data_IF_707670950144
#
_entry.id   IF_707670950144
#
_cell.length_a   1.000
_cell.length_b   1.000
_cell.length_c   1.000
_cell.angle_alpha   90.00
_cell.angle_beta   90.00
_cell.angle_gamma   90.00
#
_symmetry.space_group_name_H-M   'P 1'
#
loop_
_entity.id
_entity.type
_entity.pdbx_description
1 polymer ?
#
# COMPACT_ATOMS: atom_id res chain seq x y z
N UNK A 1 -6.80 -70.28 9.95
CA UNK A 1 -6.73 -69.99 11.50
C UNK A 1 -6.16 -68.16 11.52
N UNK A 2 -6.50 -67.26 11.85
CA UNK A 2 -7.81 -66.32 11.98
C UNK A 2 -6.71 -65.33 12.57
N UNK A 3 -7.85 -63.76 11.81
CA UNK A 3 -7.72 -62.76 12.73
C UNK A 3 -8.24 -62.46 14.17
N UNK A 4 -8.34 -61.38 14.76
CA UNK A 4 -8.08 -59.74 14.56
C UNK A 4 -7.68 -58.78 15.54
N UNK A 5 -7.43 -57.17 15.37
CA UNK A 5 -7.93 -56.08 15.78
C UNK A 5 -6.28 -55.59 17.01
N UNK A 6 -5.95 -54.24 16.15
CA UNK A 6 -5.83 -53.14 17.05
C UNK A 6 -5.21 -52.60 18.19
N UNK A 7 -4.11 -52.36 18.26
CA UNK A 7 -4.04 -51.25 18.65
C UNK A 7 -2.87 -49.76 18.13
N UNK A 8 -3.68 -48.60 18.56
CA UNK A 8 -3.03 -47.50 17.93
C UNK A 8 -1.57 -46.89 19.54
N UNK A 9 -0.93 -46.41 18.88
CA UNK A 9 -0.13 -45.91 20.01
C UNK A 9 0.32 -44.36 19.47
N UNK A 10 -0.58 -42.94 19.79
CA UNK A 10 -0.24 -41.43 19.22
C UNK A 10 1.12 -41.61 19.67
N UNK A 11 2.18 -41.12 18.65
CA UNK A 11 3.61 -40.03 19.48
C UNK A 11 3.41 -38.95 18.21
N UNK A 12 2.83 -38.07 18.74
CA UNK A 12 2.53 -36.08 18.79
C UNK A 12 3.55 -35.92 18.11
N UNK A 13 3.88 -35.53 16.62
CA UNK A 13 4.95 -34.43 16.08
C UNK A 13 4.23 -33.56 15.21
N UNK A 14 3.70 -32.54 16.07
CA UNK A 14 3.24 -31.16 16.36
C UNK A 14 4.14 -30.79 14.74
N UNK A 15 3.49 -31.25 13.59
CA UNK A 15 4.12 -30.42 12.41
C UNK A 15 2.76 -29.27 12.07
N UNK A 16 3.59 -27.87 12.48
CA UNK A 16 3.19 -26.64 11.84
C UNK A 16 2.72 -26.74 10.48
N UNK A 17 1.65 -27.23 9.76
CA UNK A 17 1.60 -27.37 8.76
C UNK A 17 0.83 -25.88 7.69
N UNK A 18 2.39 -25.26 7.54
CA UNK A 18 2.35 -24.11 6.78
C UNK A 18 2.81 -24.89 5.06
N UNK A 19 1.84 -25.23 4.49
CA UNK A 19 1.83 -25.05 3.32
C UNK A 19 1.07 -24.56 2.13
N UNK A 20 1.29 -23.86 1.49
CA UNK A 20 0.26 -22.85 0.82
C UNK A 20 -0.02 -23.91 -0.14
N UNK A 21 -1.53 -24.04 -0.44
CA UNK A 21 -2.11 -25.25 -1.33
C UNK A 21 -1.20 -25.03 -2.77
N UNK A 22 -1.21 -26.20 -3.11
CA UNK A 22 -0.75 -26.65 -4.65
C UNK A 22 -2.01 -26.41 -5.42
N UNK A 23 -2.35 -25.51 -6.53
CA UNK A 23 -2.04 -25.98 -7.65
C UNK A 23 -3.76 -26.26 -8.26
N UNK A 24 -4.94 -25.86 -7.58
CA UNK A 24 -6.06 -26.56 -7.86
C UNK A 24 -6.64 -24.88 -8.10
N UNK A 25 -7.74 -24.89 -9.65
CA UNK A 25 -8.85 -23.59 -9.79
C UNK A 25 -8.89 -23.66 -8.85
N UNK A 26 -9.89 -22.04 -8.42
CA UNK A 26 -10.62 -21.77 -7.13
C UNK A 26 -12.06 -22.14 -7.18
N UNK A 27 -12.15 -23.03 -6.59
CA UNK A 27 -13.44 -23.57 -6.39
C UNK A 27 -14.01 -22.75 -5.08
N UNK A 28 -15.63 -22.11 -5.98
CA UNK A 28 -16.39 -21.34 -4.78
C UNK A 28 -16.77 -21.91 -3.79
N UNK A 29 -16.54 -23.26 -3.38
CA UNK A 29 -16.87 -23.89 -2.02
C UNK A 29 -15.48 -23.72 -1.24
N UNK A 30 -14.82 -23.59 -1.64
CA UNK A 30 -13.74 -23.92 -0.65
C UNK A 30 -13.68 -23.44 0.62
N UNK A 31 -13.32 -24.08 1.33
CA UNK A 31 -13.80 -23.87 2.99
C UNK A 31 -12.37 -22.78 3.02
N UNK A 32 -12.76 -21.71 3.92
CA UNK A 32 -11.73 -20.46 4.01
C UNK A 32 -10.36 -21.28 4.93
N UNK A 33 -9.38 -21.02 4.29
CA UNK A 33 -8.05 -21.62 4.96
C UNK A 33 -7.98 -21.35 6.45
N UNK A 34 -8.61 -20.42 6.88
CA UNK A 34 -8.46 -19.92 8.21
C UNK A 34 -9.21 -18.61 8.44
N UNK A 35 -10.50 -19.34 8.87
CA UNK A 35 -11.57 -17.54 9.55
C UNK A 35 -10.71 -16.55 9.91
N UNK A 36 -10.77 -15.75 9.39
CA UNK A 36 -9.85 -14.37 10.23
C UNK A 36 -10.37 -14.16 11.56
N UNK A 37 -9.63 -14.71 12.47
CA UNK A 37 -10.02 -13.56 14.25
C UNK A 37 -10.70 -12.07 13.94
N UNK A 38 -11.41 -11.70 14.37
CA UNK A 38 -12.31 -10.52 14.61
C UNK A 38 -11.43 -9.28 14.34
N UNK A 39 -10.27 -9.91 15.13
CA UNK A 39 -8.98 -8.49 15.58
C UNK A 39 -8.11 -8.34 14.16
N UNK A 40 -8.16 -9.37 13.26
CA UNK A 40 -7.22 -9.48 12.13
C UNK A 40 -8.05 -9.00 11.12
N UNK A 41 -9.33 -8.38 10.92
CA UNK A 41 -10.31 -7.85 9.97
C UNK A 41 -9.70 -6.02 9.63
N UNK A 42 -9.49 -5.98 8.12
CA UNK A 42 -9.20 -4.88 7.83
C UNK A 42 -10.34 -3.73 8.77
N UNK A 43 -11.35 -4.28 8.94
CA UNK A 43 -12.32 -2.87 9.55
C UNK A 43 -12.01 -2.78 11.17
N UNK A 44 -11.87 -4.01 11.83
CA UNK A 44 -11.25 -3.59 13.57
C UNK A 44 -9.82 -2.95 13.50
N UNK A 45 -8.88 -3.40 12.21
CA UNK A 45 -7.48 -2.29 12.77
C UNK A 45 -8.18 -1.25 12.13
N UNK A 46 -8.35 -0.94 11.04
CA UNK A 46 -8.63 0.65 10.98
C UNK A 46 -9.62 1.20 12.08
N UNK A 47 -10.48 0.66 12.98
CA UNK A 47 -10.91 1.53 13.82
C UNK A 47 -10.04 1.63 14.97
N UNK A 48 -9.28 0.56 15.68
CA UNK A 48 -8.48 0.57 16.39
C UNK A 48 -6.93 1.93 15.78
N UNK A 49 -6.47 1.91 14.66
CA UNK A 49 -5.79 3.05 14.12
C UNK A 49 -6.57 4.15 14.46
N UNK A 50 -8.06 4.38 13.88
CA UNK A 50 -8.42 5.55 14.56
C UNK A 50 -8.69 6.08 15.75
N UNK A 51 -8.90 4.95 16.19
CA UNK A 51 -9.28 5.10 18.04
C UNK A 51 -7.71 5.91 18.81
N UNK A 52 -6.36 4.75 18.50
CA UNK A 52 -5.41 5.37 18.67
C UNK A 52 -4.97 6.85 18.54
N UNK A 53 -5.69 7.40 16.95
CA UNK A 53 -5.35 8.63 16.26
C UNK A 53 -6.12 9.58 17.55
N UNK A 54 -7.51 9.09 17.71
CA UNK A 54 -8.13 10.13 18.18
C UNK A 54 -7.90 10.63 19.71
N UNK A 55 -7.53 9.51 20.21
CA UNK A 55 -6.73 9.51 21.54
C UNK A 55 -5.74 10.53 21.68
N UNK A 56 -4.78 10.00 20.92
CA UNK A 56 -3.33 10.82 21.22
C UNK A 56 -3.43 12.04 20.69
N UNK A 57 -4.46 12.85 19.89
CA UNK A 57 -5.14 14.51 19.18
C UNK A 57 -5.90 14.94 20.76
N UNK A 58 -6.68 13.69 21.42
CA UNK A 58 -7.38 14.26 22.43
C UNK A 58 -6.31 14.49 23.34
N UNK A 59 -5.21 13.53 23.98
CA UNK A 59 -4.40 14.05 24.67
C UNK A 59 -3.22 15.31 24.44
N UNK A 60 -2.75 15.82 23.19
CA UNK A 60 -2.38 16.59 22.53
C UNK A 60 -3.34 17.72 22.94
N UNK A 61 -4.69 18.10 22.19
CA UNK A 61 -5.42 19.33 22.82
C UNK A 61 -5.36 19.96 24.05
N UNK A 62 -5.28 18.67 25.48
CA UNK A 62 -5.07 19.30 26.45
C UNK A 62 -4.16 19.41 27.08
N UNK A 63 -3.05 19.67 27.01
CA UNK A 63 -1.99 20.39 26.69
C UNK A 63 -2.30 22.12 26.43
N UNK A 64 -1.71 22.84 28.18
CA UNK A 64 -2.04 23.83 28.46
C UNK A 64 -0.72 24.49 27.20
N UNK A 65 -0.88 25.45 26.37
CA UNK A 65 -0.14 26.28 25.32
C UNK A 65 -0.20 28.03 25.88
N UNK A 66 0.80 28.35 25.93
CA UNK A 66 0.69 29.67 26.56
C UNK A 66 1.53 30.11 25.61
N UNK A 67 1.12 31.00 25.08
CA UNK A 67 1.57 31.90 23.65
C UNK A 67 0.00 32.92 22.63
N UNK A 68 -0.03 33.37 22.79
CA UNK A 68 -0.70 34.90 22.23
C UNK A 68 -1.28 34.82 20.69
N UNK A 69 -0.37 34.65 19.97
CA UNK A 69 -0.83 34.09 18.58
C UNK A 69 -1.18 32.50 18.19
N UNK A 70 -0.92 32.03 19.34
CA UNK A 70 -2.17 30.77 19.71
C UNK A 70 -3.97 30.89 19.00
N UNK A 71 -4.51 32.52 19.70
CA UNK A 71 -5.73 32.36 20.11
C UNK A 71 -6.24 33.18 18.84
N UNK A 72 -5.46 33.57 17.89
CA UNK A 72 -6.25 34.27 16.65
C UNK A 72 -6.05 33.04 15.32
N UNK A 73 -4.97 32.08 15.71
CA UNK A 73 -4.87 31.23 14.58
C UNK A 73 -6.44 29.79 15.66
N UNK A 74 -6.43 29.87 16.24
CA UNK A 74 -7.69 29.09 16.78
C UNK A 74 -9.12 29.85 16.08
N UNK A 75 -9.58 31.03 16.38
CA UNK A 75 -10.34 31.76 16.00
C UNK A 75 -10.74 31.62 14.23
N UNK A 76 -9.95 31.11 13.41
CA UNK A 76 -9.82 30.74 11.94
C UNK A 76 -10.34 29.22 12.25
N UNK A 77 -9.42 27.75 12.71
CA UNK A 77 -10.12 26.99 12.81
C UNK A 77 -11.13 26.50 13.31
N UNK A 78 -12.25 27.49 13.96
CA UNK A 78 -13.28 27.21 14.39
C UNK A 78 -14.70 26.71 13.40
N UNK A 79 -14.22 27.33 12.17
CA UNK A 79 -15.09 27.10 11.01
C UNK A 79 -15.15 25.92 10.24
N UNK A 80 -13.59 25.48 9.95
CA UNK A 80 -13.50 24.48 9.17
C UNK A 80 -11.80 24.15 9.82
N UNK A 81 -11.45 22.67 9.17
CA UNK A 81 -9.98 21.95 9.63
C UNK A 81 -9.51 22.29 10.96
N UNK A 82 -8.59 20.84 11.68
CA UNK A 82 -9.02 20.28 12.51
C UNK A 82 -7.44 20.96 12.83
N UNK A 83 -7.06 20.68 14.47
CA UNK A 83 -6.25 21.67 15.32
C UNK A 83 -4.82 21.48 15.11
N UNK A 84 -3.88 22.47 15.12
CA UNK A 84 -2.34 22.55 14.28
C UNK A 84 -1.89 21.23 14.59
N UNK A 85 -1.83 20.94 15.93
CA UNK A 85 -1.18 19.48 15.97
C UNK A 85 -1.53 17.81 15.77
N UNK A 86 -2.70 18.08 15.23
CA UNK A 86 -4.17 16.75 14.93
C UNK A 86 -3.43 16.87 13.29
N UNK A 87 -3.90 17.98 12.95
CA UNK A 87 -3.42 18.38 11.20
C UNK A 87 -1.92 17.74 10.99
N UNK A 88 -0.62 18.14 12.00
CA UNK A 88 0.64 17.83 11.60
C UNK A 88 1.03 16.24 12.26
N UNK A 89 0.06 15.76 12.71
CA UNK A 89 0.21 14.21 13.17
C UNK A 89 -0.09 13.24 12.12
N UNK A 90 -1.62 14.04 11.79
CA UNK A 90 -2.05 13.29 10.28
C UNK A 90 -1.27 13.28 8.84
N UNK A 91 -0.87 14.76 8.84
CA UNK A 91 0.33 14.69 7.62
C UNK A 91 1.49 13.57 8.12
N UNK A 92 2.75 14.12 9.02
CA UNK A 92 3.01 12.54 9.46
C UNK A 92 3.30 11.50 9.11
N UNK A 93 2.00 10.74 9.59
CA UNK A 93 1.50 9.47 9.78
C UNK A 93 0.57 8.88 7.76
N UNK A 94 0.24 9.95 7.11
CA UNK A 94 0.12 10.11 5.95
C UNK A 94 1.30 9.79 5.30
N UNK A 95 2.39 10.14 5.32
CA UNK A 95 3.83 10.86 4.64
C UNK A 95 4.96 9.13 5.01
N UNK A 96 4.42 9.18 6.21
CA UNK A 96 5.42 7.70 6.64
C UNK A 96 4.77 6.79 6.08
N UNK A 97 3.53 6.60 6.09
CA UNK A 97 2.60 4.97 5.65
C UNK A 97 2.37 5.46 3.79
N UNK A 98 2.82 6.25 3.60
CA UNK A 98 2.68 6.20 1.97
C UNK A 98 4.45 5.98 1.50
N UNK A 99 5.26 6.62 1.99
CA UNK A 99 6.49 6.73 2.00
C UNK A 99 7.14 5.56 2.06
N UNK A 100 7.04 4.63 3.45
CA UNK A 100 7.32 3.77 3.95
C UNK A 100 6.91 2.80 3.25
N UNK A 101 5.31 2.51 2.67
CA UNK A 101 4.37 1.18 1.99
C UNK A 101 5.35 1.34 0.52
N UNK A 102 5.85 2.37 -0.37
CA UNK A 102 6.63 2.66 -1.30
C UNK A 102 8.22 1.85 -1.32
N UNK A 103 8.78 2.69 -0.31
CA UNK A 103 9.85 2.23 -0.27
C UNK A 103 10.50 0.58 0.15
N UNK A 104 8.95 0.05 1.15
CA UNK A 104 9.42 -1.53 1.28
C UNK A 104 8.66 -2.26 -0.31
N UNK A 105 7.90 -1.83 -0.54
CA UNK A 105 7.44 -2.86 -1.55
C UNK A 105 8.06 -2.82 -2.98
N UNK A 106 8.98 -1.53 -3.40
CA UNK A 106 9.61 -1.45 -3.99
C UNK A 106 11.28 -2.07 -4.40
N UNK A 107 11.50 -2.20 -2.75
CA UNK A 107 13.24 -2.47 -2.93
C UNK A 107 13.23 -3.83 -2.12
N UNK A 108 11.99 -3.83 -1.20
CA UNK A 108 12.08 -5.66 -0.25
C UNK A 108 11.26 -6.42 -1.18
N UNK A 109 9.82 -6.12 -0.97
CA UNK A 109 8.96 -6.93 -0.87
C UNK A 109 8.69 -7.57 -2.34
N UNK A 110 8.45 -6.71 -3.27
CA UNK A 110 8.39 -7.11 -4.94
C UNK A 110 10.05 -7.31 -5.60
N UNK A 111 10.55 -7.16 -5.31
CA UNK A 111 12.15 -8.26 -5.48
C UNK A 111 12.19 -9.48 -4.61
N UNK A 112 11.66 -9.36 -3.93
CA UNK A 112 12.01 -10.74 -2.76
C UNK A 112 10.54 -11.77 -3.86
N UNK A 113 9.33 -11.28 -4.44
CA UNK A 113 8.63 -12.42 -4.75
C UNK A 113 8.93 -12.38 -6.07
N UNK A 114 9.78 -10.96 -6.87
CA UNK A 114 9.93 -11.25 -8.35
C UNK A 114 10.95 -13.03 -8.28
N UNK A 115 12.01 -12.68 -7.45
CA UNK A 115 13.17 -13.94 -7.12
C UNK A 115 12.96 -15.24 -6.29
N UNK A 116 11.56 -15.35 -5.98
CA UNK A 116 11.20 -16.47 -5.05
C UNK A 116 10.13 -17.39 -5.68
N UNK A 117 9.08 -16.60 -6.29
CA UNK A 117 7.96 -17.37 -6.85
C UNK A 117 7.97 -17.90 -8.16
N UNK A 118 7.18 -18.76 -8.57
CA UNK A 118 7.10 -18.62 -10.01
C UNK A 118 6.14 -17.63 -10.69
N UNK A 119 6.79 -17.03 -12.18
CA UNK A 119 6.27 -15.97 -12.85
C UNK A 119 4.93 -16.14 -12.89
N UNK A 120 3.89 -16.81 -12.83
CA UNK A 120 2.74 -16.72 -12.98
C UNK A 120 1.85 -16.29 -11.56
N UNK A 121 2.74 -17.08 -10.68
CA UNK A 121 2.54 -16.68 -8.97
C UNK A 121 2.41 -15.62 -8.85
N UNK A 122 3.56 -14.73 -9.25
CA UNK A 122 4.10 -13.38 -9.20
C UNK A 122 3.31 -12.34 -9.77
N UNK A 123 3.18 -12.48 -10.56
CA UNK A 123 2.21 -11.72 -11.60
C UNK A 123 0.80 -11.70 -11.10
N UNK A 124 0.12 -12.70 -10.90
CA UNK A 124 -1.38 -13.29 -10.13
C UNK A 124 -0.91 -12.62 -8.92
N UNK A 125 -0.09 -12.76 -7.55
CA UNK A 125 -0.11 -11.96 -7.22
C UNK A 125 -0.21 -10.04 -6.56
N UNK A 126 1.07 -9.94 -7.66
CA UNK A 126 0.73 -8.83 -8.24
C UNK A 126 -0.67 -7.99 -8.49
N UNK A 127 -1.04 -8.33 -9.52
CA UNK A 127 -2.18 -8.00 -10.19
C UNK A 127 -3.74 -7.58 -8.60
N UNK A 128 -2.93 -8.20 -7.79
CA UNK A 128 -3.75 -8.05 -7.09
C UNK A 128 -3.38 -6.90 -5.38
N UNK A 129 -2.29 -6.82 -5.39
CA UNK A 129 -1.73 -5.57 -4.55
C UNK A 129 -1.62 -4.98 -5.24
N UNK A 130 -1.42 -4.30 -6.48
CA UNK A 130 -1.11 -2.67 -7.21
C UNK A 130 -2.10 -2.36 -6.74
N UNK A 131 -3.12 -2.53 -7.15
CA UNK A 131 -4.84 -1.79 -7.34
C UNK A 131 -4.62 -1.32 -5.49
N UNK A 132 -4.50 -2.34 -4.32
CA UNK A 132 -4.41 -1.56 -3.47
C UNK A 132 -3.40 -0.77 -2.62
N UNK A 133 -2.15 -0.96 -3.48
CA UNK A 133 -1.10 -0.37 -3.10
C UNK A 133 -1.32 1.24 -3.49
N UNK A 134 -1.53 1.40 -5.07
CA UNK A 134 -1.75 2.82 -5.50
C UNK A 134 -3.15 3.57 -5.01
N UNK A 135 -4.35 2.55 -4.58
CA UNK A 135 -4.94 3.10 -3.66
C UNK A 135 -4.71 3.92 -2.40
N UNK A 136 -4.44 3.00 -1.29
CA UNK A 136 -3.61 3.53 -0.07
C UNK A 136 -2.61 4.70 -0.45
N UNK A 137 -1.73 4.91 -1.31
CA UNK A 137 -0.82 6.12 -2.20
C UNK A 137 -1.65 7.02 -2.19
N UNK A 138 -2.83 6.89 -2.98
CA UNK A 138 -3.10 8.02 -3.14
C UNK A 138 -4.01 8.70 -2.18
N UNK A 139 -4.78 7.54 -1.25
CA UNK A 139 -5.36 8.48 0.02
C UNK A 139 -4.57 8.63 0.75
N UNK A 140 -2.89 8.81 0.51
CA UNK A 140 -2.70 9.32 1.66
C UNK A 140 -1.51 10.18 1.25
N UNK A 141 -1.18 10.46 -0.26
CA UNK A 141 -0.88 11.58 -0.60
C UNK A 141 -2.41 12.51 -0.18
N UNK A 142 -3.28 12.31 -0.63
CA UNK A 142 -4.38 13.53 -0.68
C UNK A 142 -4.70 13.87 1.11
N UNK A 143 -4.15 13.01 1.94
CA UNK A 143 -4.12 13.69 3.26
C UNK A 143 -3.41 14.27 3.56
N UNK A 144 -1.83 14.53 2.96
CA UNK A 144 -1.26 15.51 3.21
C UNK A 144 -1.20 16.36 2.59
N UNK A 145 -1.52 16.78 1.55
CA UNK A 145 -2.66 17.57 0.14
C UNK A 145 -3.33 18.38 1.12
N UNK A 146 -4.42 18.03 1.29
CA UNK A 146 -5.58 18.34 2.66
C UNK A 146 -4.85 18.75 4.08
N UNK A 147 -3.79 18.44 4.52
CA UNK A 147 -3.42 18.97 5.70
C UNK A 147 -2.67 19.79 5.42
N UNK A 148 -2.33 20.39 4.32
CA UNK A 148 -1.83 21.84 3.73
C UNK A 148 -2.46 23.09 4.06
N UNK A 149 -3.68 23.09 4.01
CA UNK A 149 -4.29 23.68 4.05
C UNK A 149 -4.32 24.37 5.49
N UNK A 150 -4.25 23.37 6.71
CA UNK A 150 -3.90 23.50 8.04
C UNK A 150 -2.90 24.65 8.43
N UNK A 151 -1.69 24.19 7.73
CA UNK A 151 -0.44 24.44 8.07
C UNK A 151 0.32 24.91 6.81
N UNK A 152 -0.24 25.89 6.75
CA UNK A 152 0.59 26.86 5.50
C UNK A 152 1.83 27.66 6.04
N UNK A 153 2.24 27.64 7.34
CA UNK A 153 3.98 27.54 7.50
C UNK A 153 4.79 26.92 7.90
N UNK A 154 4.16 25.78 7.44
CA UNK A 154 5.41 24.87 7.69
C UNK A 154 5.92 24.17 6.45
N UNK A 155 5.54 24.25 5.09
CA UNK A 155 5.12 23.57 3.69
C UNK A 155 5.52 24.96 2.70
N UNK A 156 6.46 24.37 2.49
CA UNK A 156 7.29 25.35 1.23
C UNK A 156 6.57 25.33 -0.41
N UNK A 157 6.39 25.73 -1.07
CA UNK A 157 5.81 26.29 -2.45
C UNK A 157 6.52 24.49 -3.46
N UNK A 158 7.97 23.88 -2.72
CA UNK A 158 8.40 22.73 -3.43
C UNK A 158 7.78 21.74 -2.45
N UNK A 159 7.42 21.69 -1.30
CA UNK A 159 6.71 20.84 -0.73
C UNK A 159 4.84 20.61 -1.45
N UNK A 160 4.48 21.33 -2.24
CA UNK A 160 3.31 21.44 -2.54
C UNK A 160 3.32 20.32 -4.20
N UNK A 161 4.83 21.18 -5.01
CA UNK A 161 4.60 21.09 -6.02
C UNK A 161 5.35 19.06 -6.40
N UNK A 162 6.11 18.97 -5.19
CA UNK A 162 6.44 17.74 -5.14
C UNK A 162 4.90 16.68 -4.81
N UNK A 163 4.06 17.06 -3.32
CA UNK A 163 3.18 16.49 -3.73
C UNK A 163 1.76 15.83 -4.50
N UNK A 164 1.96 17.49 -5.25
CA UNK A 164 1.23 17.23 -6.85
C UNK A 164 1.52 16.27 -7.71
N UNK A 165 2.81 16.12 -8.14
CA UNK A 165 3.66 15.14 -8.89
C UNK A 165 3.68 14.35 -8.15
N UNK A 166 3.89 13.74 -6.79
CA UNK A 166 3.85 12.55 -6.35
C UNK A 166 2.21 11.85 -6.43
N UNK A 167 1.06 12.38 -6.67
CA UNK A 167 -0.52 12.32 -6.83
C UNK A 167 -0.74 11.63 -8.31
N UNK A 168 0.06 13.07 -8.66
CA UNK A 168 -0.26 13.29 -10.95
C UNK A 168 0.08 11.56 -11.03
N UNK A 169 1.83 11.09 -10.81
CA UNK A 169 2.05 9.67 -10.80
C UNK A 169 1.35 8.25 -10.23
N UNK A 170 1.15 8.46 -8.98
CA UNK A 170 0.68 7.45 -8.36
C UNK A 170 -0.86 7.14 -9.26
N UNK A 171 -1.45 7.99 -9.83
CA UNK A 171 -2.99 7.91 -9.95
C UNK A 171 -2.76 7.45 -11.64
N UNK A 172 -1.81 8.06 -12.39
CA UNK A 172 -1.38 7.57 -13.51
C UNK A 172 -1.47 6.12 -13.36
N UNK A 173 -0.43 5.66 -12.62
CA UNK A 173 -0.50 4.34 -12.21
C UNK A 173 -1.69 3.55 -11.96
N UNK A 174 -2.47 3.88 -11.38
CA UNK A 174 -4.03 3.15 -10.54
C UNK A 174 -4.96 3.35 -11.54
N UNK A 175 -5.05 4.52 -12.33
CA UNK A 175 -6.09 4.37 -13.64
C UNK A 175 -5.91 4.47 -14.85
N UNK A 176 -4.62 4.26 -15.25
CA UNK A 176 -3.97 3.65 -16.67
C UNK A 176 -3.33 2.84 -16.47
N UNK A 177 -1.90 2.76 -15.65
CA UNK A 177 -0.48 2.24 -16.17
C UNK A 177 -0.77 0.68 -15.90
N UNK A 178 -0.93 0.26 -14.61
CA UNK A 178 -1.09 -0.67 -14.02
C UNK A 178 -2.02 -1.73 -14.08
N UNK A 179 -3.79 -1.40 -14.40
CA UNK A 179 -4.78 -1.98 -14.97
C UNK A 179 -4.03 -2.53 -16.40
N UNK A 180 -3.97 -1.58 -17.52
CA UNK A 180 -3.53 -1.79 -18.87
C UNK A 180 -2.22 -2.71 -18.77
N UNK A 181 -1.09 -2.38 -18.12
CA UNK A 181 -0.27 -3.74 -17.50
C UNK A 181 -0.56 -5.09 -17.40
N UNK A 182 -1.59 -4.94 -16.32
CA UNK A 182 -2.11 -6.10 -15.55
C UNK A 182 -2.84 -6.67 -16.93
N UNK A 183 -3.38 -6.54 -17.95
CA UNK A 183 -4.84 -7.26 -18.71
C UNK A 183 -3.65 -7.51 -19.75
N UNK A 184 -2.82 -6.93 -20.28
CA UNK A 184 -1.33 -7.71 -21.18
C UNK A 184 -0.59 -8.58 -20.51
N UNK A 185 -0.42 -8.44 -19.79
CA UNK A 185 0.01 -9.54 -18.81
C UNK A 185 -1.03 -11.05 -18.83
N UNK A 186 -2.39 -10.88 -18.92
CA UNK A 186 -2.94 -12.09 -19.07
C UNK A 186 -3.19 -12.62 -20.29
N UNK A 187 -3.52 -11.77 -20.61
CA UNK A 187 -3.68 -11.92 -22.48
C UNK A 187 -2.08 -12.73 -22.99
N UNK A 188 -0.95 -12.38 -22.28
CA UNK A 188 -0.02 -13.38 -22.45
C UNK A 188 0.13 -14.87 -21.86
N UNK A 189 -0.87 -15.13 -20.39
CA UNK A 189 -0.85 -16.44 -19.88
C UNK A 189 -1.57 -17.14 -20.80
N UNK A 190 -2.87 -16.31 -21.50
CA UNK A 190 -3.67 -17.01 -22.54
C UNK A 190 -3.33 -17.54 -23.48
N UNK A 191 -2.82 -16.99 -24.24
CA UNK A 191 -1.58 -17.24 -25.51
C UNK A 191 -1.05 -18.54 -25.15
N UNK A 192 0.15 -18.13 -23.80
CA UNK A 192 0.97 -19.59 -23.55
C UNK A 192 0.47 -20.53 -23.43
N UNK A 193 -1.42 -20.69 -22.27
CA UNK A 193 -1.90 -21.50 -22.34
C UNK A 193 -2.56 -22.76 -23.49
N UNK A 194 -2.61 -21.73 -24.50
CA UNK A 194 -2.71 -22.53 -25.87
C UNK A 194 -1.68 -22.41 -26.77
N UNK A 195 -0.43 -22.62 -26.27
CA UNK A 195 1.13 -22.78 -27.36
C UNK A 195 1.05 -21.98 -27.67
N UNK A 196 0.84 -20.65 -28.00
CA UNK A 196 1.41 -19.96 -28.50
C UNK A 196 2.38 -19.16 -28.42
N UNK A 197 3.29 -19.50 -27.88
CA UNK A 197 4.17 -18.60 -27.30
C UNK A 197 5.63 -17.81 -27.91
N UNK A 198 5.72 -18.85 -29.19
CA UNK A 198 6.34 -18.73 -30.39
C UNK A 198 5.69 -17.63 -31.50
N UNK A 199 4.20 -17.26 -31.37
CA UNK A 199 3.50 -16.29 -32.56
C UNK A 199 4.32 -14.58 -32.55
N UNK A 200 3.68 -14.36 -33.32
CA UNK A 200 4.45 -12.81 -33.76
C UNK A 200 3.15 -11.86 -32.66
N UNK A 201 1.62 -12.54 -32.28
CA UNK A 201 1.21 -11.72 -31.69
C UNK A 201 1.84 -12.12 -29.75
N UNK A 202 1.96 -12.79 -29.33
CA UNK A 202 2.41 -13.44 -28.46
C UNK A 202 3.81 -12.22 -28.11
N UNK A 203 5.05 -12.06 -29.10
CA UNK A 203 5.63 -11.48 -29.09
C UNK A 203 5.60 -9.83 -28.74
N UNK A 204 4.39 -9.27 -29.64
CA UNK A 204 4.17 -7.71 -29.28
C UNK A 204 3.69 -8.14 -28.24
N UNK A 205 2.69 -9.13 -27.20
CA UNK A 205 2.04 -8.57 -26.22
C UNK A 205 2.97 -8.79 -25.23
N UNK A 206 4.53 -9.26 -25.30
CA UNK A 206 5.60 -9.05 -24.78
C UNK A 206 6.06 -7.94 -24.83
N UNK A 207 6.23 -7.21 -25.67
CA UNK A 207 6.52 -5.62 -25.77
C UNK A 207 5.62 -5.04 -25.33
N UNK A 208 4.71 -5.19 -25.33
CA UNK A 208 3.71 -4.15 -24.99
C UNK A 208 3.38 -4.35 -23.74
N UNK A 209 3.70 -5.51 -22.81
CA UNK A 209 4.35 -5.64 -21.75
C UNK A 209 5.17 -4.97 -20.79
N UNK A 210 6.41 -5.47 -21.28
CA UNK A 210 7.39 -4.40 -21.23
C UNK A 210 7.27 -3.14 -21.31
N UNK A 211 7.18 -2.35 -22.08
CA UNK A 211 6.81 -1.10 -22.40
C UNK A 211 5.91 -0.54 -20.98
N UNK A 212 4.51 -1.17 -21.14
CA UNK A 212 3.23 -0.51 -20.09
C UNK A 212 4.26 -0.93 -18.23
N UNK A 213 4.87 -1.99 -18.37
CA UNK A 213 5.76 -2.23 -16.70
C UNK A 213 6.25 -1.06 -16.87
N UNK A 214 7.64 -1.09 -17.79
CA UNK A 214 8.81 -0.35 -17.40
C UNK A 214 8.17 1.38 -17.13
N UNK A 215 6.96 2.19 -17.88
CA UNK A 215 6.83 3.42 -17.34
C UNK A 215 5.72 3.35 -16.32
N UNK A 216 5.39 1.98 -15.51
CA UNK A 216 4.65 2.42 -14.01
C UNK A 216 5.94 2.30 -13.60
N UNK A 217 6.78 1.52 -13.29
CA UNK A 217 7.75 1.71 -12.54
C UNK A 217 8.49 2.92 -12.47
N UNK A 218 9.11 3.55 -13.91
CA UNK A 218 9.42 4.57 -13.90
C UNK A 218 8.69 5.85 -12.94
N UNK A 219 6.99 5.85 -12.96
CA UNK A 219 6.05 6.64 -12.32
C UNK A 219 6.02 6.23 -11.17
N UNK A 220 6.26 5.14 -10.93
CA UNK A 220 6.47 5.10 -8.87
C UNK A 220 7.53 5.71 -8.40
N UNK A 221 8.46 5.46 -9.46
CA UNK A 221 10.06 6.35 -8.94
C UNK A 221 9.95 7.67 -8.97
N UNK A 222 9.68 8.31 -10.39
CA UNK A 222 8.87 9.93 -9.94
C UNK A 222 8.50 10.11 -9.06
N UNK A 223 7.17 9.58 -8.21
CA UNK A 223 6.41 9.60 -7.05
C UNK A 223 7.63 9.15 -5.96
N UNK A 224 8.24 8.33 -5.72
CA UNK A 224 9.14 8.12 -4.95
C UNK A 224 10.14 9.31 -4.76
N UNK A 225 10.70 9.66 -5.86
CA UNK A 225 11.90 11.11 -5.55
C UNK A 225 11.38 12.40 -4.99
N UNK A 226 9.97 12.40 -5.43
CA UNK A 226 9.34 13.80 -5.04
C UNK A 226 9.02 13.92 -3.47
N UNK A 227 8.52 12.43 -3.21
CA UNK A 227 8.60 12.13 -1.53
C UNK A 227 9.93 12.40 -0.82
N UNK A 228 11.09 11.88 -1.70
CA UNK A 228 12.24 12.41 -0.92
C UNK A 228 12.17 13.79 -0.71
N UNK A 229 11.84 14.77 -1.65
CA UNK A 229 12.04 15.61 -1.68
C UNK A 229 11.27 16.62 -0.70
N UNK A 230 9.99 16.19 -0.17
CA UNK A 230 8.74 17.02 0.65
C UNK A 230 9.63 15.89 1.93
N UNK A 231 10.23 14.82 2.27
CA UNK A 231 10.28 14.45 2.88
C UNK A 231 11.66 15.16 3.85
N UNK A 232 12.47 15.87 2.80
CA UNK A 232 13.68 16.76 3.36
C UNK A 232 12.85 17.81 3.68
N UNK A 233 12.07 18.15 3.29
CA UNK A 233 11.34 19.92 3.56
C UNK A 233 10.69 19.56 4.45
N UNK A 234 10.20 18.35 4.92
CA UNK A 234 9.05 18.11 6.39
C UNK A 234 10.29 18.04 7.24
N UNK A 235 11.62 17.48 6.90
CA UNK A 235 12.73 17.18 8.52
C UNK A 235 13.23 19.07 8.42
N UNK A 236 13.34 19.28 7.95
CA UNK A 236 13.57 21.16 7.58
C UNK A 236 12.73 21.89 8.77
N UNK A 237 11.55 21.60 8.80
CA UNK A 237 10.62 21.74 9.99
C UNK A 237 11.05 21.57 11.24
N UNK A 238 11.52 20.49 11.51
CA UNK A 238 11.26 19.63 12.61
C UNK A 238 13.18 20.41 13.67
N UNK A 239 14.00 21.28 12.93
CA UNK A 239 14.90 21.89 13.15
C UNK A 239 15.29 23.56 13.53
N UNK A 240 13.99 23.92 13.87
CA UNK A 240 13.71 25.15 14.14
C UNK A 240 13.43 24.97 15.39
#
# INVERSE_FOLDING_TARGET
>A
VGGPFSSASSASHSRLLFTPQEGNPINENQTVFIRPAPHNSPLFRAIAILYALLFAIYQGSNSPSTSAANASLQKIGKYFILPPNAAATIHLLSFATWFGTVVYTTFVAGITMFKNLPRRVFGTLQSKLFPLYFQLGTIMIGLQILTLIAMPDILSKTSEVSLAIALIFTLLNLLYLEPKSTSVMFDRYELEDGGKRETDEYKEKAKSFGKLHGMSSLANLIALCAGVVHGVRLASGLTV
#
